data_IF_262137259322
#
_entry.id   IF_262137259322
#
_cell.length_a   1.000
_cell.length_b   1.000
_cell.length_c   1.000
_cell.angle_alpha   90.00
_cell.angle_beta   90.00
_cell.angle_gamma   90.00
#
_symmetry.space_group_name_H-M   'P 1'
#
loop_
_entity.id
_entity.type
_entity.pdbx_description
1 polymer ?
#
# COMPACT_ATOMS: atom_id res chain seq x y z
N UNK A 1 -21.70 -33.45 -7.05
CA UNK A 1 -21.26 -32.76 -5.70
C UNK A 1 -19.42 -32.43 -6.54
N UNK A 2 -19.32 -32.18 -7.37
CA UNK A 2 -18.11 -32.74 -8.12
C UNK A 2 -17.39 -31.54 -8.88
N UNK A 3 -18.46 -30.56 -9.61
CA UNK A 3 -18.06 -29.37 -10.61
C UNK A 3 -17.35 -27.72 -9.59
N UNK A 4 -18.52 -27.88 -8.28
CA UNK A 4 -18.04 -26.83 -7.31
C UNK A 4 -16.45 -26.61 -6.67
N UNK A 5 -15.87 -27.83 -6.35
CA UNK A 5 -14.88 -28.07 -5.92
C UNK A 5 -13.82 -27.90 -7.00
N UNK A 6 -13.96 -28.14 -8.16
CA UNK A 6 -13.14 -27.84 -9.32
C UNK A 6 -12.82 -26.20 -9.67
N UNK A 7 -13.53 -25.49 -9.47
CA UNK A 7 -14.01 -23.97 -10.31
C UNK A 7 -12.80 -23.70 -8.73
N UNK A 8 -13.12 -23.91 -7.42
CA UNK A 8 -12.61 -23.40 -6.37
C UNK A 8 -11.11 -23.22 -7.02
N UNK A 9 -10.60 -24.47 -6.82
CA UNK A 9 -8.89 -24.93 -6.91
C UNK A 9 -8.50 -24.34 -8.58
N UNK A 10 -9.32 -23.81 -9.52
CA UNK A 10 -8.50 -23.23 -10.49
C UNK A 10 -8.23 -21.61 -10.07
N UNK A 11 -9.65 -20.75 -9.42
CA UNK A 11 -8.78 -20.19 -9.36
C UNK A 11 -7.72 -19.58 -8.04
N UNK A 12 -7.68 -20.68 -7.17
CA UNK A 12 -6.44 -20.38 -5.81
C UNK A 12 -5.38 -20.52 -6.67
N UNK A 13 -5.16 -21.54 -8.14
CA UNK A 13 -4.06 -21.90 -8.77
C UNK A 13 -3.56 -20.57 -9.26
N UNK A 14 -4.55 -20.19 -9.68
CA UNK A 14 -4.69 -18.71 -10.73
C UNK A 14 -3.94 -17.60 -9.75
N UNK A 15 -4.49 -17.26 -8.82
CA UNK A 15 -4.12 -16.53 -7.70
C UNK A 15 -2.60 -16.81 -7.04
N UNK A 16 -2.29 -18.02 -6.87
CA UNK A 16 -1.28 -18.80 -6.38
C UNK A 16 0.19 -17.97 -7.23
N UNK A 17 -0.06 -18.60 -9.09
CA UNK A 17 0.52 -17.90 -10.20
C UNK A 17 0.73 -16.58 -10.45
N UNK A 18 -0.33 -15.88 -10.25
CA UNK A 18 -0.65 -14.47 -10.09
C UNK A 18 0.56 -13.93 -9.08
N UNK A 19 0.77 -14.37 -7.78
CA UNK A 19 1.03 -14.15 -7.04
C UNK A 19 2.74 -14.28 -6.84
N UNK A 20 3.13 -15.11 -7.24
CA UNK A 20 4.72 -16.07 -7.76
C UNK A 20 5.12 -15.03 -8.59
N UNK A 21 4.82 -15.63 -9.88
CA UNK A 21 4.77 -14.50 -10.89
C UNK A 21 4.99 -12.87 -10.63
N UNK A 22 4.13 -12.20 -10.13
CA UNK A 22 4.46 -10.98 -9.70
C UNK A 22 5.38 -10.69 -9.01
N UNK A 23 5.92 -11.39 -7.99
CA UNK A 23 6.92 -11.36 -6.77
C UNK A 23 7.86 -11.73 -7.78
N UNK A 24 8.41 -12.65 -8.27
CA UNK A 24 9.91 -12.46 -9.52
C UNK A 24 9.56 -11.73 -9.86
N UNK A 25 8.43 -11.50 -10.91
CA UNK A 25 9.00 -10.06 -11.72
C UNK A 25 9.67 -8.74 -11.22
N UNK A 26 8.89 -8.86 -9.98
CA UNK A 26 9.10 -7.33 -9.15
C UNK A 26 10.45 -7.35 -8.58
N UNK A 27 11.21 -8.48 -8.30
CA UNK A 27 12.38 -8.30 -7.94
C UNK A 27 13.51 -8.62 -9.08
N UNK A 28 12.91 -9.28 -10.84
CA UNK A 28 13.51 -8.60 -11.46
C UNK A 28 13.78 -7.24 -12.32
N UNK A 29 12.49 -6.01 -12.22
CA UNK A 29 12.26 -5.71 -12.54
C UNK A 29 12.89 -4.08 -11.51
N UNK A 30 13.49 -4.46 -9.76
CA UNK A 30 13.92 -3.77 -9.39
C UNK A 30 15.67 -4.48 -9.53
N UNK A 31 16.19 -5.37 -9.85
CA UNK A 31 16.75 -5.54 -10.68
C UNK A 31 17.98 -4.76 -11.56
N UNK A 32 16.76 -4.71 -12.53
CA UNK A 32 16.40 -3.95 -14.02
C UNK A 32 16.94 -2.22 -13.47
N UNK A 33 16.16 -1.89 -12.60
CA UNK A 33 16.82 -0.48 -11.76
C UNK A 33 17.96 -0.07 -11.39
N UNK A 34 18.42 -1.34 -10.52
CA UNK A 34 19.91 -1.43 -10.03
C UNK A 34 21.10 -1.04 -11.86
N UNK A 35 20.69 -2.03 -11.98
CA UNK A 35 21.61 -1.95 -13.86
C UNK A 35 21.41 -0.87 -13.89
N UNK A 36 20.40 -0.18 -14.66
CA UNK A 36 20.06 1.11 -15.11
C UNK A 36 21.45 2.49 -14.45
N UNK A 37 21.52 2.35 -13.22
CA UNK A 37 22.58 3.11 -12.24
C UNK A 37 21.92 4.39 -12.55
N UNK A 38 20.80 4.78 -13.05
CA UNK A 38 19.71 6.25 -13.04
C UNK A 38 19.42 6.48 -11.70
N UNK A 39 19.25 5.77 -10.58
CA UNK A 39 18.66 5.96 -9.79
C UNK A 39 16.99 4.82 -9.66
N UNK A 40 17.22 4.67 -8.27
CA UNK A 40 16.41 3.32 -7.60
C UNK A 40 15.22 3.76 -7.19
N UNK A 41 14.00 3.13 -6.49
CA UNK A 41 12.82 3.06 -5.69
C UNK A 41 13.18 3.49 -4.22
N UNK A 42 12.31 3.80 -3.97
CA UNK A 42 12.68 4.19 -2.39
C UNK A 42 13.46 3.90 -1.57
N UNK A 43 12.70 2.01 -1.43
CA UNK A 43 13.15 1.33 -0.62
C UNK A 43 14.44 0.81 -1.49
N UNK A 44 14.42 0.29 -2.63
CA UNK A 44 15.80 0.45 -3.46
C UNK A 44 16.63 1.07 -2.76
N UNK A 45 16.97 2.34 -2.79
CA UNK A 45 18.03 2.90 -2.61
C UNK A 45 18.68 2.81 -0.87
N UNK A 46 17.85 2.43 0.04
CA UNK A 46 17.97 1.73 1.26
C UNK A 46 18.69 0.43 0.68
N UNK A 47 18.29 -0.55 0.54
CA UNK A 47 19.09 -1.73 0.16
C UNK A 47 20.22 -1.71 -0.40
N UNK A 48 20.32 -0.93 -1.47
CA UNK A 48 21.87 -0.80 -2.27
C UNK A 48 22.94 0.00 -0.87
N UNK A 49 22.64 1.19 -0.40
CA UNK A 49 23.02 1.64 0.97
C UNK A 49 23.31 0.78 1.83
N UNK A 50 22.91 0.14 2.30
CA UNK A 50 22.89 -1.00 3.17
C UNK A 50 23.40 -2.17 2.83
N UNK A 51 23.71 -2.28 1.50
CA UNK A 51 24.32 -3.68 1.00
C UNK A 51 26.01 -3.13 0.89
N UNK A 52 25.89 -1.94 0.18
CA UNK A 52 27.37 -1.34 0.15
C UNK A 52 28.19 -0.93 1.57
N UNK A 53 27.54 -0.69 2.67
CA UNK A 53 27.97 -1.02 3.95
C UNK A 53 27.85 -2.10 4.72
N UNK A 54 27.82 -3.14 4.14
CA UNK A 54 27.45 -4.97 4.93
C UNK A 54 28.58 -5.21 3.87
N UNK A 55 28.49 -5.44 2.65
CA UNK A 55 29.44 -6.28 1.61
C UNK A 55 27.97 -7.37 1.28
N UNK A 56 26.82 -7.52 1.73
CA UNK A 56 25.66 -8.48 1.46
C UNK A 56 25.07 -8.07 0.23
N UNK A 57 24.49 -9.04 -0.61
CA UNK A 57 23.75 -8.71 -1.84
C UNK A 57 22.97 -7.76 -1.48
N UNK A 58 21.82 -6.91 -2.32
CA UNK A 58 21.28 -6.33 -2.37
C UNK A 58 19.81 -7.08 -1.80
N UNK A 59 19.91 -8.47 -2.89
CA UNK A 59 18.45 -9.18 -2.67
C UNK A 59 18.52 -9.89 -1.20
N UNK A 60 19.74 -10.12 -0.66
CA UNK A 60 19.99 -10.43 0.84
C UNK A 60 19.83 -9.22 1.96
N UNK A 61 20.08 -8.39 1.66
CA UNK A 61 19.75 -7.15 2.71
C UNK A 61 18.18 -6.40 2.35
N UNK A 62 17.30 -7.12 1.11
CA UNK A 62 16.22 -6.78 0.93
C UNK A 62 15.15 -7.61 1.88
N UNK A 63 15.42 -8.82 2.38
CA UNK A 63 15.03 -9.76 2.56
C UNK A 63 15.10 -9.25 4.28
N UNK A 64 16.29 -9.13 4.81
CA UNK A 64 16.70 -8.09 6.27
C UNK A 64 15.75 -7.26 6.60
N UNK A 65 15.78 -6.57 5.51
CA UNK A 65 14.51 -5.58 5.64
C UNK A 65 13.79 -5.55 5.67
N UNK A 66 12.93 -6.20 4.82
CA UNK A 66 11.96 -7.24 5.07
C UNK A 66 11.21 -7.83 5.99
N UNK A 67 12.63 -8.70 6.64
CA UNK A 67 11.59 -9.71 7.98
C UNK A 67 11.87 -8.31 9.27
N UNK A 68 12.94 -7.03 9.21
CA UNK A 68 12.67 -5.73 10.52
C UNK A 68 11.06 -5.41 10.30
N UNK A 69 10.80 -5.20 9.04
CA UNK A 69 9.70 -4.50 8.55
C UNK A 69 8.40 -5.69 9.17
N UNK A 70 8.32 -6.49 9.11
CA UNK A 70 7.33 -7.89 9.62
C UNK A 70 7.69 -7.74 11.10
N UNK A 71 8.55 -7.58 11.73
CA UNK A 71 8.86 -7.57 13.18
C UNK A 71 7.81 -6.44 13.80
N UNK A 72 8.12 -5.27 13.03
CA UNK A 72 7.59 -4.12 13.51
C UNK A 72 6.27 -4.20 13.34
N UNK A 73 5.23 -5.29 12.51
CA UNK A 73 3.89 -5.21 12.80
C UNK A 73 3.29 -5.92 13.67
N UNK A 74 4.37 -6.71 14.75
CA UNK A 74 4.40 -7.28 15.85
C UNK A 74 3.12 -5.93 16.61
N UNK A 75 3.94 -5.00 17.12
CA UNK A 75 3.33 -3.99 18.30
C UNK A 75 2.22 -3.02 17.54
N UNK A 76 2.13 -3.23 16.07
CA UNK A 76 1.36 -2.19 15.39
C UNK A 76 -0.65 -3.39 15.53
N UNK A 77 0.01 -4.73 15.50
CA UNK A 77 -0.88 -5.84 15.96
C UNK A 77 -1.35 -6.12 14.08
N UNK A 78 -0.44 -5.96 13.27
CA UNK A 78 -0.91 -6.28 11.46
C UNK A 78 -0.71 -8.09 11.70
N UNK A 79 -1.20 -8.34 10.78
CA UNK A 79 -1.34 -10.14 10.53
C UNK A 79 -0.62 -10.26 9.23
N UNK A 80 0.53 -10.71 9.23
CA UNK A 80 0.99 -11.21 7.48
C UNK A 80 0.67 -12.49 7.05
N UNK A 81 0.04 -12.27 5.75
CA UNK A 81 -0.30 -13.29 5.10
C UNK A 81 0.18 -14.04 4.20
N UNK A 82 0.00 -14.97 3.77
CA UNK A 82 1.15 -15.71 2.85
C UNK A 82 1.73 -15.15 1.91
N UNK A 83 1.13 -14.01 1.00
CA UNK A 83 1.63 -13.40 0.11
C UNK A 83 2.92 -12.37 0.67
N UNK A 84 2.42 -11.68 2.02
CA UNK A 84 3.38 -10.81 2.82
C UNK A 84 4.65 -11.37 3.22
N UNK A 85 4.44 -12.90 3.66
CA UNK A 85 6.11 -13.85 3.83
C UNK A 85 6.52 -14.07 2.52
N UNK A 86 6.19 -14.57 1.21
CA UNK A 86 6.59 -14.99 0.46
C UNK A 86 7.35 -13.59 -0.49
N UNK A 87 6.45 -12.42 -0.07
CA UNK A 87 6.93 -11.16 -0.58
C UNK A 87 8.56 -11.10 -0.38
N UNK A 88 8.89 -10.85 1.12
CA UNK A 88 10.05 -11.18 1.85
C UNK A 88 10.93 -12.03 1.19
N UNK A 89 10.62 -13.19 0.95
CA UNK A 89 11.81 -14.00 0.27
C UNK A 89 12.27 -13.87 -1.41
N UNK A 90 10.65 -14.40 -2.13
CA UNK A 90 11.07 -13.86 -3.52
C UNK A 90 11.61 -13.01 -4.07
N UNK A 91 10.56 -11.58 -3.70
CA UNK A 91 11.72 -10.54 -4.10
C UNK A 91 13.04 -10.83 -4.39
N UNK A 92 13.76 -10.49 -2.98
CA UNK A 92 15.02 -10.63 -2.72
C UNK A 92 16.14 -11.80 -3.68
N UNK A 93 15.40 -12.16 -3.38
CA UNK A 93 15.94 -14.35 -4.52
C UNK A 93 16.24 -13.87 -6.03
N UNK A 94 14.68 -13.26 -6.57
CA UNK A 94 14.90 -12.94 -8.22
C UNK A 94 15.83 -12.13 -8.29
N UNK A 95 15.87 -10.98 -7.48
CA UNK A 95 16.33 -9.70 -7.58
C UNK A 95 18.27 -10.47 -7.66
N UNK A 96 18.88 -10.70 -6.55
CA UNK A 96 20.19 -11.14 -6.81
C UNK A 96 20.56 -12.16 -7.95
N UNK A 97 19.04 -13.02 -7.86
CA UNK A 97 19.22 -14.13 -9.29
C UNK A 97 19.59 -13.38 -10.70
N UNK A 98 18.82 -12.26 -11.15
CA UNK A 98 18.92 -11.43 -11.96
C UNK A 98 20.03 -10.63 -12.10
N UNK A 99 20.80 -9.68 -10.66
CA UNK A 99 21.95 -9.89 -10.68
C UNK A 99 22.49 -10.07 -11.44
N UNK A 100 22.87 -11.96 -11.12
CA UNK A 100 23.95 -12.63 -11.53
C UNK A 100 23.96 -12.91 -12.71
N UNK A 101 22.69 -12.40 -13.80
CA UNK A 101 22.73 -12.95 -14.63
C UNK A 101 22.95 -11.74 -15.55
N UNK A 102 22.13 -10.47 -15.20
CA UNK A 102 22.22 -9.23 -16.30
C UNK A 102 23.94 -8.37 -16.02
N UNK A 103 24.67 -8.06 -16.70
CA UNK A 103 26.05 -7.94 -16.63
C UNK A 103 25.30 -6.01 -16.44
N UNK A 104 27.06 -5.24 -15.81
CA UNK A 104 26.29 -4.00 -15.39
C UNK A 104 26.43 -3.19 -17.28
N UNK A 105 25.93 -2.36 -17.60
CA UNK A 105 25.66 -1.28 -18.45
C UNK A 105 26.19 -0.33 -18.13
N UNK A 106 26.91 0.43 -19.43
CA UNK A 106 27.49 1.82 -20.08
C UNK A 106 26.96 2.01 -20.31
N UNK A 107 26.40 3.65 -20.55
CA UNK A 107 26.23 4.61 -21.47
C UNK A 107 24.69 4.72 -21.43
N UNK A 108 24.09 5.92 -21.30
CA UNK A 108 22.78 6.33 -21.30
C UNK A 108 21.56 5.36 -22.71
N UNK A 109 22.69 4.84 -23.51
CA UNK A 109 21.78 3.92 -24.64
C UNK A 109 21.26 2.75 -24.15
N UNK A 110 22.42 2.03 -23.00
CA UNK A 110 21.70 1.11 -22.25
C UNK A 110 20.88 1.27 -21.31
N UNK A 111 21.27 2.40 -20.07
CA UNK A 111 20.92 2.18 -19.33
C UNK A 111 19.30 3.11 -19.27
N UNK A 112 18.94 3.56 -20.10
CA UNK A 112 17.73 4.29 -20.51
C UNK A 112 16.41 3.44 -20.40
N UNK A 113 16.70 2.44 -21.07
CA UNK A 113 15.59 1.67 -21.88
C UNK A 113 15.58 0.50 -20.44
N UNK A 114 16.64 0.00 -19.87
CA UNK A 114 16.78 -0.95 -18.82
C UNK A 114 15.99 -0.23 -17.89
N UNK A 115 16.23 1.24 -17.29
CA UNK A 115 15.09 2.05 -16.44
C UNK A 115 14.06 1.94 -16.92
N UNK A 116 13.06 2.49 -18.04
CA UNK A 116 11.96 2.40 -18.41
C UNK A 116 11.23 1.14 -18.40
N UNK A 117 12.25 -0.05 -18.93
CA UNK A 117 11.67 -1.61 -18.93
C UNK A 117 11.44 -1.63 -17.20
N UNK A 118 12.16 -1.71 -16.31
CA UNK A 118 11.93 -2.01 -14.79
C UNK A 118 11.43 -0.92 -14.14
N UNK A 119 10.90 0.25 -14.80
CA UNK A 119 9.61 0.46 -14.07
C UNK A 119 7.98 -0.03 -14.58
N UNK A 120 8.32 -0.01 -15.97
CA UNK A 120 7.15 -0.79 -16.57
C UNK A 120 6.81 -2.30 -16.07
N UNK A 121 7.87 -2.67 -15.75
CA UNK A 121 7.08 -4.20 -15.13
C UNK A 121 7.73 -4.62 -13.57
N UNK A 122 7.39 -3.27 -13.25
CA UNK A 122 7.44 -2.95 -12.01
C UNK A 122 6.27 -2.80 -11.46
N UNK A 123 5.49 -2.10 -12.30
CA UNK A 123 4.11 -1.51 -12.33
C UNK A 123 2.83 -3.05 -12.55
N UNK A 124 3.55 -3.76 -13.85
CA UNK A 124 3.01 -5.06 -14.24
C UNK A 124 3.15 -6.01 -12.79
N UNK A 125 4.02 -5.99 -12.23
CA UNK A 125 4.47 -6.99 -11.15
C UNK A 125 3.61 -6.32 -9.89
N UNK A 126 3.38 -5.40 -9.38
CA UNK A 126 2.48 -4.71 -8.34
C UNK A 126 1.33 -4.86 -8.23
N UNK A 127 0.70 -4.71 -9.58
CA UNK A 127 -0.60 -5.28 -10.09
C UNK A 127 -0.66 -6.61 -10.28
N UNK A 128 0.29 -7.38 -10.64
CA UNK A 128 -0.34 -8.86 -10.17
C UNK A 128 0.00 -9.26 -9.07
N UNK A 129 0.47 -9.37 -8.11
CA UNK A 129 0.52 -9.59 -6.63
C UNK A 129 -0.52 -8.90 -6.04
N UNK A 130 -0.94 -7.48 -6.31
CA UNK A 130 -1.92 -7.23 -5.44
C UNK A 130 -3.52 -7.68 -5.71
N UNK A 131 -3.43 -8.09 -6.92
CA UNK A 131 -4.39 -8.70 -7.75
C UNK A 131 -4.89 -9.79 -7.11
N UNK A 132 -3.62 -11.09 -6.60
CA UNK A 132 -3.67 -12.45 -5.90
C UNK A 132 -4.23 -12.23 -5.16
N UNK A 133 -4.66 -10.95 -3.97
CA UNK A 133 -5.28 -11.48 -2.43
C UNK A 133 -4.48 -11.61 -1.50
N UNK A 134 -3.16 -12.16 -1.58
CA UNK A 134 -2.80 -12.99 -0.46
C UNK A 134 -2.43 -12.37 0.82
N UNK A 135 -2.48 -11.06 1.18
CA UNK A 135 -2.03 -10.21 1.82
C UNK A 135 -1.06 -9.15 1.41
N UNK A 136 -1.19 -8.01 2.22
CA UNK A 136 -0.30 -6.68 1.52
C UNK A 136 1.23 -6.83 1.61
N UNK A 137 1.92 -6.29 0.82
CA UNK A 137 3.44 -6.13 1.21
C UNK A 137 3.91 -5.72 1.99
N UNK A 138 5.34 -6.08 2.72
CA UNK A 138 5.32 -5.52 4.47
C UNK A 138 5.32 -4.17 4.24
N UNK A 139 5.74 -3.42 3.65
CA UNK A 139 5.66 -1.77 3.30
C UNK A 139 4.38 -1.26 3.58
N UNK A 140 3.40 -1.99 2.32
CA UNK A 140 1.97 -1.45 2.71
C UNK A 140 1.14 -1.50 3.95
N UNK A 141 1.58 -2.96 4.40
CA UNK A 141 1.25 -3.20 6.00
C UNK A 141 1.61 -2.22 6.93
N UNK A 142 2.80 -1.96 6.91
CA UNK A 142 3.46 -0.58 7.68
C UNK A 142 2.77 0.16 7.73
N UNK A 143 2.63 1.03 6.41
CA UNK A 143 2.28 2.20 5.95
C UNK A 143 0.28 1.76 6.73
N UNK A 144 -0.05 1.33 6.39
CA UNK A 144 -2.04 1.19 6.93
C UNK A 144 -1.93 0.45 8.33
N UNK A 145 -0.93 0.29 8.89
CA UNK A 145 -0.66 -0.22 10.08
C UNK A 145 -0.56 1.15 11.08
N UNK A 146 0.27 1.89 10.75
CA UNK A 146 1.01 3.16 11.05
C UNK A 146 -0.13 4.12 11.31
N UNK A 147 -1.11 3.94 9.78
CA UNK A 147 -2.02 5.16 9.32
C UNK A 147 -3.37 5.10 10.64
N UNK A 148 -3.21 3.77 11.01
CA UNK A 148 -4.31 3.20 12.09
C UNK A 148 -4.23 3.50 13.15
N UNK A 149 -2.53 3.63 13.92
CA UNK A 149 -2.19 4.34 15.20
C UNK A 149 -1.68 5.37 15.50
N UNK A 150 -1.76 6.52 14.21
CA UNK A 150 -1.23 7.42 14.62
C UNK A 150 -2.60 8.23 14.36
N UNK A 151 -3.72 7.98 13.69
CA UNK A 151 -4.85 8.77 12.83
C UNK A 151 -4.73 9.73 11.64
N UNK A 152 -3.34 9.76 11.37
CA UNK A 152 -2.78 10.38 10.45
C UNK A 152 -3.28 10.22 9.10
N UNK A 153 -3.12 11.19 7.97
CA UNK A 153 -3.59 10.24 6.54
C UNK A 153 -2.88 9.42 6.05
N UNK A 154 -2.83 8.17 5.33
CA UNK A 154 -2.17 7.43 4.29
C UNK A 154 -0.89 8.07 3.91
N UNK A 155 -1.20 9.10 2.88
CA UNK A 155 -0.53 9.67 2.01
C UNK A 155 0.63 10.48 3.21
N UNK A 156 0.32 11.04 3.97
CA UNK A 156 1.32 11.77 4.69
C UNK A 156 2.41 10.43 5.54
N UNK A 157 1.98 9.61 5.96
CA UNK A 157 2.64 8.32 6.81
C UNK A 157 3.21 7.34 5.60
N UNK A 158 2.74 7.70 4.47
CA UNK A 158 3.76 6.83 3.13
C UNK A 158 4.71 8.23 2.70
N UNK A 159 4.27 9.24 2.47
CA UNK A 159 5.47 10.09 1.88
C UNK A 159 6.80 10.04 2.88
N UNK A 160 6.51 10.19 4.09
CA UNK A 160 7.16 10.37 5.92
C UNK A 160 8.00 8.88 5.92
N UNK A 161 7.53 7.86 5.55
CA UNK A 161 8.16 6.73 5.47
C UNK A 161 9.15 6.54 4.47
N UNK A 162 8.82 7.15 3.18
CA UNK A 162 9.42 7.09 1.81
C UNK A 162 11.06 8.06 1.72
N UNK A 163 10.48 9.28 2.75
CA UNK A 163 11.52 10.24 2.73
C UNK A 163 12.54 9.99 3.71
N UNK A 164 12.22 9.22 4.81
CA UNK A 164 12.63 8.48 5.59
C UNK A 164 14.20 7.59 5.71
N UNK A 165 13.46 6.35 4.14
CA UNK A 165 13.90 5.49 3.94
C UNK A 165 14.77 6.30 2.69
N UNK A 166 14.17 6.90 1.96
CA UNK A 166 15.32 7.35 0.78
C UNK A 166 16.66 8.04 1.44
N UNK A 167 16.59 8.89 2.54
CA UNK A 167 17.35 10.02 2.97
C UNK A 167 18.06 8.82 3.69
N UNK A 168 18.12 8.01 4.84
CA UNK A 168 19.13 6.99 5.13
C UNK A 168 19.82 6.35 3.83
N UNK A 169 18.74 5.90 3.00
CA UNK A 169 19.55 5.05 2.11
C UNK A 169 20.59 5.84 1.29
N UNK A 170 20.39 6.89 0.79
CA UNK A 170 20.68 7.73 0.29
C UNK A 170 22.39 8.17 0.92
N UNK A 171 22.70 8.54 2.69
CA UNK A 171 23.64 8.57 3.49
C UNK A 171 24.36 7.67 4.18
N UNK A 172 23.79 6.48 3.22
CA UNK A 172 24.85 4.96 3.18
C UNK A 172 25.31 5.00 1.91
N UNK A 173 25.26 5.04 1.04
CA UNK A 173 25.58 4.83 -0.26
C UNK A 173 24.50 4.70 -1.34
N UNK A 174 23.80 4.68 -1.28
CA UNK A 174 22.12 4.27 -2.48
C UNK A 174 22.81 5.31 -3.08
N UNK A 175 22.23 5.08 -4.27
CA UNK A 175 21.84 5.66 -5.11
C UNK A 175 20.25 6.15 -5.99
N UNK A 176 20.30 7.76 -5.58
CA UNK A 176 19.57 8.89 -5.61
C UNK A 176 19.47 9.54 -7.36
N UNK A 177 18.85 9.20 -7.94
CA UNK A 177 18.67 9.91 -8.93
C UNK A 177 17.46 10.51 -10.52
N UNK A 178 17.34 10.66 -11.63
CA UNK A 178 16.24 10.78 -12.75
C UNK A 178 15.36 9.60 -12.41
N UNK A 179 15.50 8.69 -12.32
CA UNK A 179 15.24 7.25 -12.44
C UNK A 179 14.67 7.17 -10.80
N UNK A 180 14.75 7.97 -9.30
CA UNK A 180 14.03 7.69 -8.57
C UNK A 180 12.85 8.69 -9.05
N UNK A 181 13.11 9.88 -9.37
CA UNK A 181 11.94 10.64 -9.32
C UNK A 181 10.81 10.10 -10.64
N UNK A 182 11.50 9.55 -12.14
CA UNK A 182 10.41 8.80 -13.07
C UNK A 182 9.60 7.95 -12.14
N UNK A 183 10.54 7.13 -11.46
CA UNK A 183 9.74 6.27 -10.68
C UNK A 183 8.62 6.23 -10.12
N UNK A 184 8.87 7.19 -9.11
CA UNK A 184 7.81 8.01 -8.06
C UNK A 184 6.83 8.83 -8.86
N UNK A 185 6.67 9.32 -9.83
CA UNK A 185 5.57 9.65 -10.80
C UNK A 185 4.70 8.49 -11.50
N UNK A 186 5.46 7.65 -11.91
CA UNK A 186 5.26 6.52 -13.06
C UNK A 186 4.23 5.87 -12.13
N UNK A 187 5.18 4.66 -11.31
CA UNK A 187 4.85 3.20 -10.65
C UNK A 187 3.05 3.80 -10.09
N UNK A 188 2.70 5.02 -9.51
CA UNK A 188 1.06 5.23 -9.27
C UNK A 188 0.08 4.94 -10.24
N UNK A 189 0.49 6.06 -11.35
CA UNK A 189 -0.54 5.19 -12.23
C UNK A 189 -0.08 3.65 -12.78
N UNK A 190 0.92 3.37 -13.25
CA UNK A 190 0.99 1.81 -13.86
C UNK A 190 0.45 1.17 -12.78
N UNK A 191 0.91 1.02 -11.07
CA UNK A 191 0.16 -0.07 -10.78
C UNK A 191 -1.64 -0.11 -10.64
N UNK A 192 -2.24 1.08 -10.66
CA UNK A 192 -3.15 0.89 -10.98
C UNK A 192 -3.76 0.44 -12.29
N UNK A 193 -3.73 0.91 -13.44
CA UNK A 193 -3.62 0.06 -14.86
C UNK A 193 -3.49 -0.81 -14.90
N UNK A 194 -2.54 -1.93 -14.33
CA UNK A 194 -2.10 -3.02 -14.25
C UNK A 194 -3.01 -4.08 -13.20
N UNK A 195 -3.64 -2.87 -11.99
CA UNK A 195 -4.16 -3.65 -10.85
C UNK A 195 -5.79 -4.17 -11.76
N UNK A 196 -6.22 -2.76 -12.22
CA UNK A 196 -7.32 -3.08 -12.75
C UNK A 196 -7.24 -3.80 -13.67
N UNK A 197 -6.40 -4.21 -14.91
CA UNK A 197 -6.32 -5.33 -15.99
C UNK A 197 -5.86 -6.82 -15.24
N UNK A 198 -5.58 -6.82 -14.38
CA UNK A 198 -5.19 -8.32 -13.82
C UNK A 198 -6.57 -8.87 -12.66
N UNK A 199 -7.30 -7.65 -12.20
CA UNK A 199 -8.16 -8.16 -10.91
C UNK A 199 -8.92 -9.29 -11.27
N UNK A 200 -8.93 -10.10 -10.67
CA UNK A 200 -9.75 -11.65 -10.69
C UNK A 200 -11.09 -11.10 -10.20
N UNK A 201 -12.19 -11.50 -11.23
CA UNK A 201 -13.31 -11.36 -10.36
C UNK A 201 -14.57 -12.18 -9.74
N UNK A 202 -14.67 -11.59 -8.42
CA UNK A 202 -15.16 -12.42 -7.17
C UNK A 202 -16.74 -12.55 -7.88
N UNK A 203 -17.21 -13.70 -8.27
CA UNK A 203 -18.92 -14.30 -8.42
C UNK A 203 -19.26 -13.74 -7.11
N UNK A 204 -20.42 -12.90 -6.97
CA UNK A 204 -20.95 -12.74 -5.28
C UNK A 204 -20.93 -11.44 -5.05
N UNK A 205 -20.26 -10.62 -5.49
CA UNK A 205 -20.21 -9.08 -5.15
C UNK A 205 -21.14 -7.97 -5.91
N UNK A 206 -21.84 -8.73 -6.85
CA UNK A 206 -23.18 -8.02 -7.41
C UNK A 206 -24.00 -8.16 -7.01
N UNK A 207 -24.01 -8.52 -5.16
CA UNK A 207 -25.47 -8.13 -4.77
C UNK A 207 -24.85 -7.68 -3.00
N UNK A 208 -23.58 -7.37 -2.82
CA UNK A 208 -22.91 -6.36 -2.09
C UNK A 208 -22.93 -4.94 -2.46
N UNK A 209 -23.48 -4.10 -1.66
CA UNK A 209 -23.60 -2.24 -2.17
C UNK A 209 -21.63 -2.06 -1.99
N UNK A 210 -21.59 -1.53 -3.14
CA UNK A 210 -20.41 -1.14 -3.33
C UNK A 210 -19.73 -0.33 -1.94
N UNK A 211 -19.31 -0.89 -1.22
CA UNK A 211 -18.28 -0.48 -0.08
C UNK A 211 -17.99 0.94 -0.46
N UNK A 212 -18.21 1.73 0.33
CA UNK A 212 -17.80 3.31 0.17
C UNK A 212 -15.97 3.45 -0.38
N UNK A 213 -15.54 4.22 -1.54
CA UNK A 213 -14.65 4.09 -1.34
C UNK A 213 -13.60 4.87 -0.85
N UNK A 214 -12.73 4.71 -0.46
CA UNK A 214 -12.01 5.86 0.32
C UNK A 214 -11.65 6.99 -1.06
N UNK A 215 -12.13 8.00 -1.03
CA UNK A 215 -11.82 9.36 -1.95
C UNK A 215 -10.82 9.58 -2.29
N UNK A 216 -10.89 9.21 -3.50
CA UNK A 216 -9.69 10.03 -3.82
C UNK A 216 -9.73 11.89 -4.37
N UNK A 217 -9.68 12.45 -3.45
CA UNK A 217 -9.54 13.99 -3.46
C UNK A 217 -10.48 14.26 -4.00
N UNK A 218 -11.83 14.34 -3.49
CA UNK A 218 -12.96 15.65 -3.61
C UNK A 218 -13.08 16.30 -2.54
N UNK A 219 -12.82 17.51 -2.91
CA UNK A 219 -13.16 18.64 -2.11
C UNK A 219 -14.46 18.48 -1.42
N UNK A 220 -14.93 18.77 -0.34
CA UNK A 220 -16.15 18.98 0.28
C UNK A 220 -16.85 20.67 -0.23
N UNK A 221 -17.22 20.55 -1.41
CA UNK A 221 -18.50 21.72 -1.52
C UNK A 221 -18.91 21.80 -0.43
N UNK A 222 -18.63 23.25 0.15
CA UNK A 222 -19.02 23.91 1.39
C UNK A 222 -21.21 23.41 1.29
N UNK A 223 -22.04 23.15 2.57
CA UNK A 223 -23.11 23.50 2.14
C UNK A 223 -23.80 24.58 2.38
N UNK A 224 -24.29 25.09 1.42
CA UNK A 224 -24.99 26.48 0.51
C UNK A 224 -26.03 26.53 2.03
N UNK A 225 -26.59 27.73 2.25
CA UNK A 225 -27.25 28.31 3.44
C UNK A 225 -28.86 28.21 2.95
N UNK A 226 -29.63 27.14 2.86
CA UNK A 226 -30.89 27.03 2.94
C UNK A 226 -32.07 28.43 2.98
N UNK A 227 -31.70 28.94 2.06
CA UNK A 227 -33.12 30.24 2.34
C UNK A 227 -34.50 29.60 1.69
N UNK A 228 -35.09 29.00 2.77
CA UNK A 228 -36.68 28.86 1.94
C UNK A 228 -37.57 28.65 3.55
N UNK A 229 -37.79 30.30 3.01
CA UNK A 229 -39.17 30.41 4.11
C UNK A 229 -40.30 29.62 3.25
N UNK A 230 -41.04 29.28 4.32
CA UNK A 230 -42.59 29.37 4.15
C UNK A 230 -43.32 29.37 5.53
N UNK A 231 -43.77 30.27 5.74
CA UNK A 231 -45.12 30.85 6.78
C UNK A 231 -46.03 29.62 6.97
N UNK A 232 -46.76 29.16 7.98
CA UNK A 232 -48.16 29.12 7.78
C UNK A 232 -48.63 28.89 9.66
N UNK A 233 -49.15 29.56 9.50
CA UNK A 233 -50.34 30.24 10.75
C UNK A 233 -50.31 29.32 11.85
N UNK A 234 -50.81 30.12 13.12
CA UNK A 234 -51.16 29.02 14.52
C UNK A 234 -52.54 28.77 14.50
N UNK A 235 -53.06 27.54 15.26
CA UNK A 235 -54.44 27.59 15.36
C UNK A 235 -54.26 26.98 17.07
N UNK A 236 -55.22 27.84 18.34
CA UNK A 236 -55.33 27.88 19.51
C UNK A 236 -56.26 26.61 19.82
N UNK A 237 -55.99 26.16 20.84
CA UNK A 237 -57.09 25.30 22.08
C UNK A 237 -56.22 24.29 22.32
N UNK A 238 -56.53 24.84 24.16
CA UNK A 238 -56.70 24.10 25.56
C UNK A 238 -56.03 23.76 26.06
N UNK A 239 -55.83 24.50 27.11
CA UNK A 239 -55.38 24.31 28.87
C UNK A 239 -56.57 23.19 29.21
N UNK A 240 -56.54 22.89 30.05
CA UNK A 240 -55.62 22.63 31.69
C UNK A 240 -55.15 21.69 32.40
N UNK A 241 -54.67 22.05 32.88
CA UNK A 241 -54.61 22.09 34.98
C UNK A 241 -54.55 20.72 35.51
N UNK A 242 -53.30 20.71 36.50
CA UNK A 242 -53.20 20.67 37.42
C UNK A 242 -52.60 20.04 38.17
N UNK A 243 -51.33 20.50 39.45
CA UNK A 243 -51.22 20.38 40.63
C UNK A 243 -50.47 19.20 41.06
N UNK A 244 -49.51 19.04 41.34
CA UNK A 244 -48.74 20.08 43.02
C UNK A 244 -46.98 19.02 43.06
N UNK A 245 -46.46 19.81 43.29
CA UNK A 245 -45.87 20.12 44.58
C UNK A 245 -44.89 18.90 45.40
N UNK A 246 -43.72 19.58 45.83
CA UNK A 246 -42.78 18.31 46.24
C UNK A 246 -41.46 18.49 46.28
N UNK A 247 -40.94 19.84 46.95
CA UNK A 247 -39.63 19.43 47.36
C UNK A 247 -39.41 19.36 48.76
N UNK A 248 -38.38 18.80 49.77
CA UNK A 248 -37.23 19.29 49.22
C UNK A 248 -36.06 18.12 50.16
N UNK A 249 -34.60 18.48 49.86
CA UNK A 249 -33.54 18.49 50.62
C UNK A 249 -32.70 17.21 51.16
N UNK A 250 -31.62 17.33 50.97
CA UNK A 250 -30.68 16.54 51.78
C UNK A 250 -29.30 16.14 50.92
N UNK A 251 -28.56 17.08 50.48
CA UNK A 251 -27.44 17.37 51.83
C UNK A 251 -26.23 16.32 51.84
N UNK A 252 -24.93 17.00 51.76
CA UNK A 252 -23.64 15.92 52.01
C UNK A 252 -22.50 14.87 51.87
N UNK A 253 -21.58 15.69 50.94
CA UNK A 253 -20.12 15.55 51.29
C UNK A 253 -19.91 14.11 50.97
N UNK A 254 -18.28 14.25 50.36
CA UNK A 254 -16.83 14.00 50.22
C UNK A 254 -16.39 13.06 51.04
N UNK A 255 -15.58 12.16 51.14
CA UNK A 255 -14.22 12.85 50.13
C UNK A 255 -13.61 11.84 49.57
#
# INVERSE_FOLDING_TARGET
MSIASGLHGRHLTRRLVQLYAGLTLYGVSSALLVRSGLGLEPWGVLHQGLAEKTGLTIGVVSIIVGAVVLLLWVPIRQRPGLGTVSNVFAIGLAMDGTLALVPDVDGLAGQVPLLALGIVLNGVATGLYIAARFGPGPRDGLMTGLHRLTGRSIRLVRTAIEVVVVATGFLLGGSVGVGTVLYALAIGPLAQFFLRRFAVPERGADDAAPAPQPDAGGFPLTPEPDTGSSALTPEPGSVPSSVAAGTPEGAILRP
#
